data_IF_517115312380
#
_entry.id   IF_517115312380
#
_cell.length_a   1.000
_cell.length_b   1.000
_cell.length_c   1.000
_cell.angle_alpha   90.00
_cell.angle_beta   90.00
_cell.angle_gamma   90.00
#
_symmetry.space_group_name_H-M   'P 1'
#
loop_
_entity.id
_entity.type
_entity.pdbx_description
1 polymer ?
#
# COMPACT_ATOMS: atom_id res chain seq x y z
N UNK A 1 -27.98 22.56 38.68
CA UNK A 1 -26.79 23.31 38.28
C UNK A 1 -25.74 21.86 38.84
N UNK A 2 -25.66 21.32 37.68
CA UNK A 2 -24.26 19.79 37.80
C UNK A 2 -23.28 20.40 36.97
N UNK A 3 -21.98 21.11 37.60
CA UNK A 3 -21.15 21.43 36.92
C UNK A 3 -19.78 20.32 36.70
N UNK A 4 -19.90 20.35 35.36
CA UNK A 4 -19.14 19.40 34.44
C UNK A 4 -17.57 19.90 34.81
N UNK A 5 -16.73 19.24 35.51
CA UNK A 5 -15.72 19.69 36.07
C UNK A 5 -14.52 19.75 34.78
N UNK A 6 -13.84 20.19 34.01
CA UNK A 6 -13.47 19.61 32.44
C UNK A 6 -12.19 18.36 33.38
N UNK A 7 -12.43 17.33 33.06
CA UNK A 7 -11.69 15.78 33.11
C UNK A 7 -10.61 16.49 32.08
N UNK A 8 -9.11 16.50 32.92
CA UNK A 8 -7.96 16.96 32.73
C UNK A 8 -7.45 15.35 31.69
N UNK A 9 -6.34 16.04 30.97
CA UNK A 9 -6.15 14.69 30.28
C UNK A 9 -5.36 13.66 30.48
N UNK A 10 -4.91 14.14 31.60
CA UNK A 10 -4.28 13.28 32.61
C UNK A 10 -5.22 11.81 33.39
N UNK A 11 -6.91 13.13 33.98
CA UNK A 11 -7.79 11.65 34.59
C UNK A 11 -8.40 10.98 33.28
N UNK A 12 -8.83 11.31 31.85
CA UNK A 12 -8.81 10.73 31.15
C UNK A 12 -7.74 9.17 30.63
N UNK A 13 -6.46 9.57 30.64
CA UNK A 13 -5.54 8.61 30.52
C UNK A 13 -5.40 7.67 31.21
N UNK A 14 -5.50 8.09 32.80
CA UNK A 14 -5.56 7.36 33.90
C UNK A 14 -7.13 6.57 33.70
N UNK A 15 -7.99 7.16 33.74
CA UNK A 15 -9.31 6.02 33.65
C UNK A 15 -9.34 5.18 32.35
N UNK A 16 -8.47 5.76 31.07
CA UNK A 16 -8.46 4.44 30.21
C UNK A 16 -7.07 3.18 30.64
N UNK A 17 -6.30 3.46 31.45
CA UNK A 17 -5.12 2.48 31.90
C UNK A 17 -5.89 1.54 32.63
N UNK A 18 -6.97 2.40 34.02
CA UNK A 18 -7.56 1.71 34.85
C UNK A 18 -8.30 0.71 34.21
N UNK A 19 -9.22 0.88 33.37
CA UNK A 19 -10.17 0.30 32.28
C UNK A 19 -9.70 -1.02 31.34
N UNK A 20 -8.65 -0.34 30.91
CA UNK A 20 -7.72 -1.70 30.50
C UNK A 20 -6.85 -2.96 31.15
N UNK A 21 -6.34 -1.74 32.59
CA UNK A 21 -6.24 -3.13 33.54
C UNK A 21 -6.91 -3.73 34.10
N UNK A 22 -8.38 -3.39 34.19
CA UNK A 22 -9.41 -3.76 34.93
C UNK A 22 -9.80 -4.94 33.72
N UNK A 23 -10.03 -5.04 32.10
CA UNK A 23 -10.24 -5.77 31.50
C UNK A 23 -9.71 -6.86 31.41
N UNK A 24 -8.07 -7.21 31.53
CA UNK A 24 -6.68 -7.37 31.07
C UNK A 24 -6.48 -8.65 32.90
N UNK A 25 -6.84 -8.01 33.43
CA UNK A 25 -6.46 -8.16 35.12
C UNK A 25 -4.84 -8.26 35.11
N UNK A 26 -4.78 -7.92 36.53
CA UNK A 26 -2.78 -7.44 36.61
C UNK A 26 -2.26 -8.52 36.04
N UNK A 27 -2.48 -9.45 36.37
CA UNK A 27 -1.44 -10.70 35.72
C UNK A 27 -1.49 -10.69 34.62
N UNK A 28 -2.69 -10.98 34.19
CA UNK A 28 -2.19 -11.17 32.54
C UNK A 28 -1.52 -9.63 31.65
N UNK A 29 -1.65 -8.56 32.17
CA UNK A 29 -0.96 -7.40 31.70
C UNK A 29 0.53 -7.56 32.24
N UNK A 30 1.21 -8.35 33.60
CA UNK A 30 2.28 -8.16 33.83
C UNK A 30 3.23 -9.38 32.81
N UNK A 31 2.39 -10.67 32.43
CA UNK A 31 2.69 -11.32 31.57
C UNK A 31 2.96 -10.88 30.18
N UNK A 32 2.09 -10.07 29.83
CA UNK A 32 2.30 -9.54 28.48
C UNK A 32 3.03 -8.26 28.88
N UNK A 33 4.01 -7.67 29.53
CA UNK A 33 4.60 -6.41 29.80
C UNK A 33 5.83 -7.13 28.57
N UNK A 34 6.68 -8.24 28.77
CA UNK A 34 7.64 -8.51 27.68
C UNK A 34 7.56 -8.91 26.57
N UNK A 35 6.36 -9.22 26.13
CA UNK A 35 6.16 -9.56 24.71
C UNK A 35 5.57 -7.91 24.22
N UNK A 36 4.95 -7.43 24.68
CA UNK A 36 4.94 -6.00 24.20
C UNK A 36 6.79 -5.28 23.90
N UNK A 37 7.12 -5.54 24.80
CA UNK A 37 8.23 -4.57 24.82
C UNK A 37 9.04 -5.33 23.87
N UNK A 38 9.06 -6.71 23.32
CA UNK A 38 9.74 -7.30 22.25
C UNK A 38 9.36 -6.26 21.23
N UNK A 39 8.24 -6.50 20.80
CA UNK A 39 7.38 -5.87 19.49
C UNK A 39 7.95 -4.59 19.58
N UNK A 40 7.52 -3.77 20.44
CA UNK A 40 8.09 -2.32 20.07
C UNK A 40 9.57 -2.39 19.69
N UNK A 41 10.53 -3.31 20.68
CA UNK A 41 11.59 -2.81 20.29
C UNK A 41 12.06 -3.04 18.59
N UNK A 42 11.52 -4.60 18.34
CA UNK A 42 11.43 -5.01 17.07
C UNK A 42 10.45 -3.96 15.61
N UNK A 43 9.62 -2.77 16.43
CA UNK A 43 9.21 -1.66 15.55
C UNK A 43 9.52 -0.41 15.76
N UNK A 44 10.80 -0.48 16.77
CA UNK A 44 11.94 0.77 16.42
C UNK A 44 12.88 0.30 15.69
N UNK A 45 13.47 -1.12 15.87
CA UNK A 45 14.60 -1.37 15.21
C UNK A 45 14.37 -1.14 13.15
N UNK A 46 13.23 -1.26 12.91
CA UNK A 46 12.84 -1.29 11.22
C UNK A 46 12.32 0.08 11.14
N UNK A 47 11.86 0.71 12.20
CA UNK A 47 11.60 2.23 11.86
C UNK A 47 13.06 2.95 11.65
N UNK A 48 14.01 3.11 12.64
CA UNK A 48 15.20 3.22 12.49
C UNK A 48 16.30 2.55 11.53
N UNK A 49 15.80 1.36 11.06
CA UNK A 49 16.46 1.09 9.76
C UNK A 49 16.18 1.57 8.60
N UNK A 50 14.88 1.97 8.45
CA UNK A 50 14.32 3.20 7.33
C UNK A 50 14.91 4.32 7.23
N UNK A 51 14.88 4.58 8.49
CA UNK A 51 15.57 6.39 8.63
C UNK A 51 17.25 6.10 8.81
N UNK A 52 17.78 5.12 8.48
CA UNK A 52 19.53 4.50 7.87
C UNK A 52 19.86 4.97 6.87
N UNK A 53 18.38 3.86 5.77
CA UNK A 53 18.52 3.82 4.95
C UNK A 53 18.14 5.31 4.37
N UNK A 54 17.03 6.13 4.65
CA UNK A 54 16.89 7.25 3.92
C UNK A 54 18.13 8.03 4.06
N UNK A 55 18.80 8.41 5.25
CA UNK A 55 19.92 9.26 5.60
C UNK A 55 20.63 9.15 4.82
N UNK A 56 21.40 7.89 4.87
CA UNK A 56 22.21 7.34 3.51
C UNK A 56 22.17 7.97 2.65
N UNK A 57 20.69 7.84 1.52
CA UNK A 57 20.21 8.63 0.37
C UNK A 57 20.58 10.00 0.49
N UNK A 58 19.97 10.67 1.23
CA UNK A 58 20.12 11.82 1.24
C UNK A 58 21.86 12.46 1.80
N UNK A 59 22.73 11.91 2.40
CA UNK A 59 23.94 11.97 2.16
C UNK A 59 24.57 11.30 1.00
N UNK A 60 24.30 10.45 0.14
CA UNK A 60 24.65 10.25 -1.19
C UNK A 60 24.83 11.72 -1.96
N UNK A 61 23.42 12.28 -1.74
CA UNK A 61 22.87 13.64 -2.71
C UNK A 61 23.46 14.63 -2.58
N UNK A 62 24.24 14.76 -1.00
CA UNK A 62 24.56 15.90 -0.27
C UNK A 62 26.19 15.82 -1.02
N UNK A 63 26.64 14.11 -1.39
CA UNK A 63 28.03 14.43 -1.10
C UNK A 63 28.14 14.93 -3.13
N UNK A 64 27.40 14.28 -3.79
CA UNK A 64 27.21 14.89 -4.86
C UNK A 64 27.25 16.16 -5.40
N UNK A 65 26.51 17.00 -4.42
CA UNK A 65 26.44 18.57 -4.15
C UNK A 65 27.48 19.15 -3.82
N UNK A 66 27.94 18.86 -3.03
CA UNK A 66 29.10 19.01 -2.55
C UNK A 66 30.41 18.92 -3.15
N UNK A 67 30.46 17.65 -3.79
CA UNK A 67 31.77 18.27 -4.93
C UNK A 67 31.40 18.83 -6.10
N UNK A 68 30.19 18.94 -6.69
CA UNK A 68 30.23 20.16 -7.15
C UNK A 68 30.14 21.73 -6.96
N UNK A 69 29.93 22.11 -5.71
CA UNK A 69 30.33 22.98 -4.48
C UNK A 69 31.47 23.61 -4.47
N UNK A 70 32.79 22.41 -4.80
CA UNK A 70 33.72 22.22 -4.53
C UNK A 70 34.47 22.56 -5.85
N UNK A 71 34.03 22.01 -7.28
CA UNK A 71 34.41 22.61 -8.38
C UNK A 71 33.84 23.98 -9.01
N UNK A 72 32.99 24.55 -8.25
CA UNK A 72 32.73 25.79 -8.52
C UNK A 72 33.05 27.03 -7.57
N UNK A 73 33.86 26.29 -6.28
CA UNK A 73 33.69 27.52 -5.30
C UNK A 73 34.44 28.27 -4.84
N UNK A 74 35.58 27.87 -5.61
CA UNK A 74 36.60 28.63 -5.31
C UNK A 74 37.86 28.03 -4.10
N UNK A 75 38.69 28.66 -3.87
CA UNK A 75 39.52 28.21 -2.97
C UNK A 75 39.70 28.99 -1.43
N UNK A 76 38.73 28.11 -0.73
CA UNK A 76 38.25 28.07 0.47
C UNK A 76 36.53 27.09 0.78
N UNK A 77 36.03 26.57 -0.05
CA UNK A 77 35.02 25.48 0.54
C UNK A 77 35.50 24.36 0.44
N UNK A 78 35.72 24.00 1.56
CA UNK A 78 36.18 22.22 2.34
C UNK A 78 35.11 21.14 2.00
N UNK A 79 34.38 20.64 0.79
CA UNK A 79 33.43 20.16 0.96
C UNK A 79 33.74 18.53 1.92
N UNK A 80 34.62 18.21 2.35
CA UNK A 80 35.46 17.15 2.58
C UNK A 80 34.87 17.26 4.38
N UNK A 81 35.04 18.55 5.24
CA UNK A 81 34.56 18.96 6.46
C UNK A 81 33.45 19.54 6.71
N UNK A 82 32.30 19.36 5.78
CA UNK A 82 30.95 19.66 5.65
C UNK A 82 30.71 18.41 5.20
N UNK A 83 30.81 17.08 4.71
CA UNK A 83 30.46 15.86 4.64
C UNK A 83 30.67 15.14 6.22
N UNK A 84 31.85 15.78 6.57
CA UNK A 84 32.01 15.37 8.22
C UNK A 84 30.84 15.51 9.03
N UNK A 85 30.92 16.83 9.20
CA UNK A 85 29.46 17.27 10.08
C UNK A 85 28.54 17.09 9.70
N UNK A 86 28.30 17.13 8.73
CA UNK A 86 26.48 15.92 8.38
C UNK A 86 26.48 14.39 8.52
N UNK A 87 27.49 14.32 8.62
CA UNK A 87 27.40 12.10 9.33
C UNK A 87 27.38 12.31 10.87
N UNK A 88 28.26 13.38 11.65
CA UNK A 88 28.42 13.73 13.03
C UNK A 88 26.87 13.87 13.46
N UNK A 89 25.96 14.96 12.52
CA UNK A 89 24.68 15.41 12.97
C UNK A 89 23.70 14.22 13.19
N UNK A 90 24.01 13.46 11.70
CA UNK A 90 22.44 12.45 11.54
C UNK A 90 23.21 10.74 11.90
N UNK A 91 24.41 10.69 13.12
CA UNK A 91 24.33 9.60 13.60
C UNK A 91 23.42 8.88 14.60
N UNK A 92 22.44 9.72 15.13
CA UNK A 92 21.16 9.43 15.99
C UNK A 92 20.23 7.99 15.58
N UNK A 93 19.99 7.85 14.68
CA UNK A 93 19.19 6.41 14.07
C UNK A 93 19.95 5.21 14.18
N UNK A 94 21.47 5.76 13.89
CA UNK A 94 22.08 4.12 14.40
C UNK A 94 22.36 3.63 15.53
N UNK A 95 22.82 4.38 16.82
CA UNK A 95 22.78 4.41 18.39
C UNK A 95 21.32 4.19 18.57
N UNK A 96 19.91 4.88 17.96
CA UNK A 96 18.55 3.67 18.65
C UNK A 96 18.93 2.43 18.26
N UNK A 97 18.99 2.43 16.90
CA UNK A 97 19.03 0.94 15.94
C UNK A 97 19.66 -0.22 17.01
N UNK A 98 21.04 0.40 17.43
CA UNK A 98 22.12 -0.67 18.42
C UNK A 98 21.60 -0.97 19.53
N UNK A 99 20.98 0.12 20.28
CA UNK A 99 20.28 0.23 21.51
C UNK A 99 18.78 -0.64 21.78
N UNK A 100 18.23 -0.32 20.69
CA UNK A 100 16.66 -1.20 20.65
C UNK A 100 16.86 -2.82 20.36
N UNK A 101 18.50 -3.21 19.25
CA UNK A 101 18.54 -4.81 19.17
C UNK A 101 19.25 -5.17 20.25
N UNK A 102 20.13 -4.63 21.06
CA UNK A 102 20.62 -5.32 22.06
C UNK A 102 19.28 -5.30 23.13
N UNK A 103 18.05 -3.96 23.31
CA UNK A 103 16.97 -4.45 24.36
C UNK A 103 16.78 -5.42 23.90
N UNK A 104 15.84 -5.78 22.36
CA UNK A 104 14.90 -6.84 21.91
C UNK A 104 15.90 -8.42 22.25
N UNK A 105 17.30 -8.41 21.91
CA UNK A 105 17.97 -9.47 22.44
C UNK A 105 17.62 -9.72 24.31
N UNK A 106 18.12 -9.15 24.74
CA UNK A 106 17.74 -9.18 26.21
C UNK A 106 16.59 -9.58 26.41
N UNK A 107 15.27 -9.05 25.97
CA UNK A 107 13.59 -9.78 26.10
C UNK A 107 13.68 -10.59 25.58
N UNK A 108 14.08 -11.64 24.62
CA UNK A 108 13.80 -12.65 23.98
C UNK A 108 13.78 -13.87 25.08
N UNK A 109 14.52 -14.14 26.12
CA UNK A 109 14.75 -15.57 26.78
C UNK A 109 13.40 -14.82 27.82
N UNK A 110 12.81 -13.96 27.67
CA UNK A 110 11.75 -13.87 28.56
C UNK A 110 10.22 -13.67 27.72
N UNK A 111 10.29 -13.79 26.34
CA UNK A 111 9.18 -14.25 25.67
C UNK A 111 8.48 -15.82 25.33
N UNK A 112 7.42 -16.07 25.40
CA UNK A 112 7.23 -17.25 25.20
C UNK A 112 7.32 -17.90 23.98
N UNK A 113 8.15 -19.43 23.66
CA UNK A 113 8.32 -19.52 22.22
C UNK A 113 7.37 -19.33 21.64
N UNK A 114 6.12 -20.01 21.38
CA UNK A 114 5.07 -19.48 20.96
C UNK A 114 4.58 -18.26 20.50
N UNK A 115 4.77 -17.37 20.83
CA UNK A 115 4.29 -15.63 20.82
C UNK A 115 5.29 -15.17 19.97
N UNK A 116 6.18 -15.70 19.88
CA UNK A 116 7.27 -15.06 18.21
C UNK A 116 7.39 -15.53 17.39
N UNK A 117 6.50 -14.73 16.12
CA UNK A 117 6.52 -15.37 14.93
C UNK A 117 7.82 -15.41 14.04
N UNK A 118 8.42 -16.32 14.25
CA UNK A 118 10.20 -17.15 13.77
C UNK A 118 9.89 -16.87 12.18
N UNK A 119 9.24 -17.29 11.73
CA UNK A 119 9.29 -17.05 10.06
C UNK A 119 8.98 -15.80 9.31
N UNK A 120 8.44 -14.85 9.66
CA UNK A 120 8.22 -13.61 9.98
C UNK A 120 9.39 -12.80 9.69
N UNK A 121 9.97 -12.84 11.02
CA UNK A 121 10.91 -11.98 11.34
C UNK A 121 12.26 -12.80 10.71
N UNK A 122 12.35 -13.74 10.28
CA UNK A 122 13.30 -14.47 9.39
C UNK A 122 13.34 -13.67 8.04
N UNK A 123 12.24 -13.57 7.28
CA UNK A 123 11.93 -13.07 6.42
C UNK A 123 12.12 -11.97 6.32
N UNK A 124 11.77 -11.09 7.26
CA UNK A 124 11.84 -9.19 7.47
C UNK A 124 13.39 -8.80 7.40
N UNK A 125 14.34 -9.90 8.54
CA UNK A 125 15.59 -9.41 9.08
C UNK A 125 16.46 -9.89 7.73
N UNK A 126 16.18 -10.65 6.80
CA UNK A 126 17.03 -11.18 5.84
C UNK A 126 16.49 -10.01 4.63
N UNK A 127 15.69 -8.84 4.48
CA UNK A 127 15.03 -8.46 3.60
C UNK A 127 15.92 -7.26 4.09
N UNK A 128 15.86 -6.94 5.34
CA UNK A 128 16.29 -5.67 6.00
C UNK A 128 18.13 -5.41 5.85
N UNK A 129 18.28 -6.65 6.29
CA UNK A 129 20.16 -7.19 5.99
C UNK A 129 20.71 -6.92 4.34
N UNK A 130 19.59 -7.72 3.82
CA UNK A 130 19.92 -7.35 2.46
C UNK A 130 19.77 -5.94 1.43
N UNK A 131 18.73 -5.16 2.00
CA UNK A 131 18.46 -3.51 1.66
C UNK A 131 19.70 -2.52 2.25
N UNK A 132 19.92 -2.68 3.74
CA UNK A 132 20.89 -2.39 3.76
C UNK A 132 22.72 -2.70 3.04
N UNK A 133 22.62 -3.80 3.15
CA UNK A 133 24.04 -4.25 2.77
C UNK A 133 23.89 -3.63 1.27
N UNK A 134 23.09 -3.75 0.80
CA UNK A 134 23.03 -3.07 -0.93
C UNK A 134 23.35 -1.75 -1.26
N UNK A 135 22.63 -0.55 -0.50
CA UNK A 135 22.65 0.58 0.08
C UNK A 135 23.84 1.28 0.23
N UNK A 136 24.77 0.51 1.11
CA UNK A 136 26.01 0.59 1.86
C UNK A 136 26.73 -0.35 0.29
N UNK A 137 27.16 -1.05 0.27
CA UNK A 137 27.92 -1.84 -0.80
C UNK A 137 27.94 -1.09 -2.14
N UNK A 138 27.24 -0.47 -2.34
CA UNK A 138 26.63 0.22 -3.66
C UNK A 138 27.42 1.66 -3.47
N UNK A 139 28.53 1.94 -4.11
CA UNK A 139 29.26 3.12 -3.62
C UNK A 139 29.95 3.86 -5.01
N UNK A 140 29.92 5.19 -5.50
CA UNK A 140 30.01 5.37 -6.69
C UNK A 140 30.02 4.55 -7.50
N UNK A 141 28.92 3.95 -7.81
CA UNK A 141 28.78 2.80 -8.48
C UNK A 141 29.56 1.83 -9.33
N UNK A 142 30.22 1.63 -8.16
CA UNK A 142 31.23 -0.05 -7.68
C UNK A 142 30.74 -0.49 -6.59
N UNK A 143 30.82 -1.72 -6.39
CA UNK A 143 30.18 -2.66 -5.55
C UNK A 143 32.02 -2.53 -4.60
N UNK A 144 31.51 -2.04 -3.02
CA UNK A 144 32.91 -1.85 -1.99
C UNK A 144 33.03 -3.70 -1.86
N UNK A 145 33.74 -3.95 -2.80
CA UNK A 145 34.00 -5.77 -2.43
C UNK A 145 34.87 -6.12 -1.22
N UNK A 146 35.30 -5.20 -0.48
CA UNK A 146 35.35 -5.14 1.41
C UNK A 146 34.14 -5.36 1.86
N UNK A 147 33.25 -4.66 1.90
CA UNK A 147 32.00 -4.74 2.88
C UNK A 147 31.35 -6.21 1.73
N UNK A 148 31.52 -6.55 0.91
CA UNK A 148 30.81 -8.19 0.25
C UNK A 148 31.41 -9.47 1.26
N UNK A 149 32.92 -8.58 0.99
CA UNK A 149 33.50 -10.26 1.23
C UNK A 149 33.37 -9.97 2.58
N UNK A 150 33.58 -9.06 3.55
CA UNK A 150 33.21 -9.45 5.45
C UNK A 150 31.91 -10.02 5.28
N UNK A 151 31.00 -9.13 5.04
CA UNK A 151 29.45 -9.91 4.73
C UNK A 151 29.27 -11.48 4.43
N UNK A 152 29.73 -12.17 3.28
CA UNK A 152 30.20 -13.23 3.06
C UNK A 152 31.22 -13.81 3.85
N UNK A 153 32.43 -13.61 4.75
CA UNK A 153 32.89 -14.27 5.66
C UNK A 153 32.26 -14.42 7.20
N UNK A 154 30.90 -13.27 7.66
CA UNK A 154 30.01 -13.51 8.29
C UNK A 154 29.43 -14.66 8.23
N UNK A 155 28.59 -14.95 7.11
CA UNK A 155 27.50 -15.57 6.47
C UNK A 155 28.17 -17.24 6.70
N UNK A 156 29.53 -17.37 6.10
CA UNK A 156 30.14 -18.87 6.20
C UNK A 156 30.66 -18.71 7.69
N UNK A 157 31.22 -17.97 8.57
CA UNK A 157 31.31 -18.31 9.93
C UNK A 157 30.26 -18.19 10.99
N UNK A 158 28.84 -18.16 10.53
CA UNK A 158 27.68 -18.38 10.93
C UNK A 158 26.95 -19.98 10.43
N UNK A 159 27.57 -20.05 9.42
CA UNK A 159 26.76 -21.40 8.62
C UNK A 159 26.62 -22.67 9.70
N UNK A 160 25.54 -23.37 9.74
CA UNK A 160 25.24 -24.50 10.84
C UNK A 160 26.06 -25.68 9.96
N UNK A 161 27.11 -25.81 9.94
CA UNK A 161 27.93 -26.59 9.06
C UNK A 161 28.04 -28.54 10.01
N UNK A 162 27.24 -28.73 11.18
CA UNK A 162 27.44 -29.85 12.24
C UNK A 162 25.64 -30.61 11.75
N UNK A 163 25.14 -29.86 11.25
CA UNK A 163 23.64 -30.09 11.37
C UNK A 163 23.33 -30.30 9.53
N UNK A 164 23.99 -29.89 8.78
CA UNK A 164 24.16 -29.90 7.13
C UNK A 164 24.15 -31.18 6.93
N UNK A 165 23.79 -32.27 6.41
CA UNK A 165 24.03 -33.20 5.69
C UNK A 165 25.01 -33.63 4.65
N UNK A 166 25.06 -32.34 3.86
CA UNK A 166 25.89 -32.88 2.34
C UNK A 166 27.30 -32.45 3.29
N UNK A 167 27.31 -31.45 4.40
CA UNK A 167 29.00 -31.18 5.06
C UNK A 167 29.22 -32.23 6.04
N UNK A 168 28.03 -32.73 7.26
CA UNK A 168 28.64 -33.73 7.79
C UNK A 168 28.69 -35.32 6.87
N UNK A 169 28.42 -35.43 5.98
CA UNK A 169 28.49 -36.48 5.01
C UNK A 169 29.73 -36.59 4.03
N UNK A 170 29.71 -35.66 3.59
CA UNK A 170 30.36 -35.90 2.26
C UNK A 170 32.16 -34.34 2.55
N UNK A 171 31.85 -33.99 3.14
CA UNK A 171 33.38 -33.06 3.48
C UNK A 171 34.31 -33.30 5.27
N UNK A 172 33.28 -34.39 5.63
CA UNK A 172 33.87 -34.84 6.72
C UNK A 172 34.46 -36.64 6.77
N UNK A 173 34.86 -36.93 5.10
CA UNK A 173 35.24 -38.25 5.35
C UNK A 173 37.05 -37.88 5.57
N UNK A 174 37.42 -37.01 6.22
CA UNK A 174 38.60 -37.35 7.00
C UNK A 174 38.79 -37.27 8.64
N UNK A 175 37.10 -37.47 8.94
CA UNK A 175 36.65 -38.04 10.72
C UNK A 175 37.23 -39.22 10.64
N UNK A 176 37.83 -39.60 10.92
CA UNK A 176 38.69 -41.19 11.46
C UNK A 176 37.71 -41.16 12.97
N UNK A 177 36.51 -41.62 12.97
CA UNK A 177 36.20 -42.16 14.20
C UNK A 177 36.49 -43.20 14.98
N UNK A 178 37.33 -42.99 15.65
CA UNK A 178 38.15 -44.04 16.40
C UNK A 178 37.58 -44.12 17.28
N UNK A 179 36.55 -44.80 17.78
CA UNK A 179 35.66 -45.16 19.25
C UNK A 179 37.25 -45.87 20.06
N UNK A 180 37.17 -44.90 20.97
CA UNK A 180 38.03 -45.39 22.17
C UNK A 180 39.43 -44.88 22.34
N UNK A 181 39.64 -44.07 23.38
CA UNK A 181 41.06 -43.57 23.65
C UNK A 181 41.33 -42.30 23.39
N UNK A 182 41.54 -41.46 24.81
CA UNK A 182 42.08 -40.24 25.10
C UNK A 182 43.47 -39.88 23.58
N UNK A 183 43.39 -39.44 22.35
CA UNK A 183 44.34 -38.55 21.69
C UNK A 183 44.67 -36.95 22.81
N UNK A 184 45.49 -37.45 23.81
CA UNK A 184 46.73 -36.32 24.56
C UNK A 184 47.71 -36.85 23.74
N UNK A 185 48.45 -35.45 23.07
CA UNK A 185 49.96 -36.12 22.98
C UNK A 185 50.28 -35.84 21.37
N UNK A 186 50.67 -34.51 21.41
CA UNK A 186 51.82 -33.76 20.12
C UNK A 186 51.64 -34.35 18.60
N UNK A 187 50.37 -33.95 18.40
CA UNK A 187 50.49 -33.62 16.73
C UNK A 187 49.49 -32.36 16.51
N UNK A 188 50.93 -31.51 15.95
CA UNK A 188 49.62 -30.17 15.84
C UNK A 188 48.57 -30.33 14.79
N UNK A 189 47.46 -30.39 15.72
CA UNK A 189 46.06 -30.77 14.92
C UNK A 189 45.71 -29.25 13.95
N UNK A 190 45.88 -29.49 12.63
CA UNK A 190 45.82 -29.02 11.73
C UNK A 190 44.14 -28.32 11.52
N UNK A 191 43.10 -28.88 12.66
CA UNK A 191 42.02 -28.88 13.08
C UNK A 191 42.17 -27.37 13.59
N UNK A 192 42.42 -26.71 12.66
CA UNK A 192 42.16 -25.23 13.12
C UNK A 192 40.68 -24.65 12.42
N UNK A 193 39.72 -24.88 13.09
CA UNK A 193 38.29 -25.06 12.79
C UNK A 193 38.36 -23.93 11.89
N UNK A 194 37.60 -23.76 10.34
CA UNK A 194 37.74 -23.23 9.36
C UNK A 194 36.63 -22.19 9.98
N UNK A 195 35.99 -22.05 11.08
CA UNK A 195 34.80 -21.74 11.99
C UNK A 195 35.62 -20.42 12.74
N UNK A 196 36.60 -21.16 13.69
CA UNK A 196 37.58 -20.48 14.42
C UNK A 196 38.44 -19.18 13.28
N UNK A 197 38.69 -19.77 12.04
CA UNK A 197 39.86 -18.62 11.15
C UNK A 197 38.48 -17.77 10.55
N UNK A 198 37.36 -17.96 10.44
CA UNK A 198 37.22 -17.16 9.76
C UNK A 198 36.33 -16.01 10.92
N UNK A 199 36.24 -16.67 12.14
CA UNK A 199 35.49 -15.69 13.53
C UNK A 199 36.97 -14.65 13.69
N UNK A 200 38.41 -15.00 13.30
CA UNK A 200 39.83 -14.06 13.54
C UNK A 200 39.96 -13.22 11.99
N UNK A 201 39.86 -13.97 11.40
CA UNK A 201 39.80 -12.68 10.03
C UNK A 201 39.07 -11.74 10.03
N UNK A 202 37.78 -11.91 10.92
CA UNK A 202 36.33 -10.79 11.27
C UNK A 202 37.11 -9.56 11.32
N UNK A 203 38.14 -9.44 12.87
CA UNK A 203 38.20 -8.28 13.01
C UNK A 203 39.30 -7.37 12.33
N UNK A 204 40.45 -8.16 11.68
CA UNK A 204 40.94 -7.59 10.94
C UNK A 204 40.30 -6.79 9.55
N UNK A 205 38.90 -7.61 8.76
CA UNK A 205 38.77 -6.70 8.02
C UNK A 205 37.93 -5.69 8.77
N UNK A 206 37.19 -5.55 9.81
CA UNK A 206 36.84 -4.71 10.55
C UNK A 206 38.27 -3.40 10.59
N UNK A 207 38.92 -3.62 10.76
CA UNK A 207 40.34 -2.95 11.39
C UNK A 207 40.79 -2.09 9.73
N UNK A 208 40.47 -2.86 8.76
CA UNK A 208 41.02 -2.77 7.11
C UNK A 208 39.74 -1.48 7.04
N UNK A 209 38.46 -1.41 7.24
CA UNK A 209 37.72 -1.10 6.78
C UNK A 209 37.52 0.45 7.08
N UNK A 210 38.09 0.48 8.45
CA UNK A 210 38.15 1.78 9.03
C UNK A 210 39.92 2.33 8.79
N UNK A 211 40.60 1.58 8.40
CA UNK A 211 41.70 2.32 8.27
C UNK A 211 42.14 3.22 6.75
N UNK A 212 41.53 2.72 5.90
CA UNK A 212 41.19 3.02 4.30
C UNK A 212 40.85 4.81 4.21
N UNK A 213 40.05 5.20 5.36
CA UNK A 213 39.30 6.69 5.65
C UNK A 213 39.80 7.03 7.28
N UNK A 214 40.55 6.44 8.02
CA UNK A 214 40.98 6.68 9.24
C UNK A 214 39.62 6.92 10.01
N UNK A 215 39.57 7.80 11.43
CA UNK A 215 38.52 7.91 11.64
C UNK A 215 37.09 8.15 11.37
N UNK A 216 37.04 8.73 10.21
CA UNK A 216 35.52 8.91 9.08
C UNK A 216 35.45 7.73 8.69
N UNK A 217 36.31 6.60 8.29
CA UNK A 217 36.20 4.98 7.73
C UNK A 217 34.67 4.23 8.96
N UNK A 218 34.87 5.12 10.34
CA UNK A 218 34.25 4.47 10.90
C UNK A 218 32.49 4.29 10.86
N UNK A 219 32.70 5.90 10.72
CA UNK A 219 31.20 5.95 10.78
C UNK A 219 30.74 6.09 9.36
N UNK A 220 31.25 6.35 8.24
CA UNK A 220 30.82 5.90 6.84
C UNK A 220 30.67 4.64 6.21
N UNK A 221 31.65 3.79 6.93
CA UNK A 221 31.56 2.38 6.48
C UNK A 221 31.47 1.04 7.48
N UNK A 222 31.98 1.20 8.44
CA UNK A 222 31.93 0.70 9.71
C UNK A 222 30.52 0.31 10.57
N UNK A 223 30.24 1.52 10.79
CA UNK A 223 28.80 1.51 12.07
C UNK A 223 27.73 0.93 10.86
N UNK A 224 27.39 0.94 9.48
CA UNK A 224 26.21 0.67 8.86
C UNK A 224 26.62 -0.83 8.61
N UNK A 225 27.53 -1.11 8.18
CA UNK A 225 28.04 -2.21 7.68
C UNK A 225 27.26 -3.11 8.94
N UNK A 226 28.05 -2.76 9.92
CA UNK A 226 27.72 -3.43 11.75
C UNK A 226 26.22 -3.72 11.65
N UNK A 227 25.02 -2.68 11.00
CA UNK A 227 23.71 -2.62 11.24
C UNK A 227 23.27 -3.75 9.91
N UNK A 228 23.78 -4.09 9.09
CA UNK A 228 23.20 -5.29 8.16
C UNK A 228 23.73 -6.59 8.42
N UNK A 229 25.42 -6.64 9.59
CA UNK A 229 25.22 -8.05 10.45
C UNK A 229 24.31 -7.95 11.07
N UNK A 230 24.02 -7.16 11.98
CA UNK A 230 23.03 -7.58 13.43
C UNK A 230 21.57 -7.80 12.81
N UNK A 231 21.01 -7.06 11.59
CA UNK A 231 19.78 -8.01 10.61
C UNK A 231 20.28 -9.33 10.17
N UNK A 232 21.47 -9.44 9.56
CA UNK A 232 21.58 -11.05 9.42
C UNK A 232 21.72 -11.83 10.70
N UNK A 233 22.14 -11.38 11.76
CA UNK A 233 21.94 -12.23 13.11
C UNK A 233 20.73 -12.39 14.05
N UNK A 234 19.78 -11.72 13.76
CA UNK A 234 18.74 -11.83 14.00
C UNK A 234 18.09 -12.77 12.92
N UNK A 235 18.13 -12.85 11.96
CA UNK A 235 17.81 -13.90 10.46
C UNK A 235 18.14 -15.13 11.18
N UNK A 236 19.89 -15.41 11.58
CA UNK A 236 20.23 -16.68 12.02
C UNK A 236 19.49 -17.46 13.68
N UNK A 237 19.89 -16.15 14.33
CA UNK A 237 18.91 -17.14 15.24
C UNK A 237 17.20 -17.37 15.39
N UNK A 238 16.54 -16.22 14.51
CA UNK A 238 14.99 -16.67 14.48
C UNK A 238 14.88 -17.81 13.13
N UNK A 239 16.05 -18.05 12.86
CA UNK A 239 15.90 -19.24 11.70
C UNK A 239 15.60 -20.76 12.20
N UNK A 240 16.23 -20.43 13.61
CA UNK A 240 16.24 -21.70 14.63
C UNK A 240 14.44 -22.14 14.69
N UNK A 241 14.08 -21.33 14.94
CA UNK A 241 11.93 -21.47 15.45
C UNK A 241 11.07 -21.52 14.33
N UNK A 242 12.12 -21.09 12.94
CA UNK A 242 11.03 -20.94 11.67
C UNK A 242 10.82 -22.96 11.08
N UNK A 243 9.63 -22.33 10.54
CA UNK A 243 9.10 -23.77 10.10
C UNK A 243 9.02 -23.14 8.15
N UNK A 244 9.21 -24.25 7.35
CA UNK A 244 9.45 -24.03 6.59
C UNK A 244 7.92 -23.38 5.56
N UNK A 245 6.78 -24.27 6.39
CA UNK A 245 5.47 -23.60 5.68
C UNK A 245 5.43 -22.04 5.93
N UNK A 246 5.91 -21.88 6.65
CA UNK A 246 6.30 -20.49 7.60
C UNK A 246 7.17 -19.28 6.99
N UNK A 247 7.83 -20.18 6.47
CA UNK A 247 9.24 -19.02 5.19
C UNK A 247 7.93 -19.09 3.94
N UNK A 248 7.52 -19.71 3.58
CA UNK A 248 7.06 -19.97 2.27
C UNK A 248 5.56 -18.89 2.11
N UNK A 249 4.95 -19.27 3.44
CA UNK A 249 4.04 -17.94 3.44
C UNK A 249 4.70 -16.38 3.26
N UNK A 250 5.62 -16.22 4.69
CA UNK A 250 5.90 -14.94 4.68
C UNK A 250 7.03 -14.31 3.24
N UNK A 251 7.29 -15.34 2.41
CA UNK A 251 7.65 -14.64 1.28
C UNK A 251 7.11 -14.84 0.02
N UNK A 252 5.86 -14.93 0.23
CA UNK A 252 4.78 -14.87 -0.55
C UNK A 252 3.74 -14.02 -0.14
N UNK A 253 3.89 -13.44 1.01
CA UNK A 253 3.24 -11.77 1.91
C UNK A 253 3.97 -10.93 1.13
N UNK A 254 5.32 -10.98 1.44
CA UNK A 254 6.36 -9.97 1.05
C UNK A 254 6.72 -9.74 -0.64
N UNK A 255 6.28 -10.84 -1.46
CA UNK A 255 6.09 -10.49 -3.06
C UNK A 255 4.77 -10.21 -3.34
N UNK A 256 3.43 -10.72 -2.68
CA UNK A 256 2.11 -10.05 -2.71
C UNK A 256 2.58 -8.71 -2.47
N UNK A 257 2.76 -7.73 -1.42
CA UNK A 257 3.24 -6.71 -0.65
C UNK A 257 3.98 -5.89 -1.57
N UNK A 258 4.67 -6.19 -2.67
CA UNK A 258 5.66 -5.45 -3.70
C UNK A 258 4.91 -5.50 -5.00
N UNK A 259 3.98 -6.59 -5.33
CA UNK A 259 3.33 -6.48 -6.50
C UNK A 259 1.75 -5.82 -6.14
N UNK A 260 1.02 -6.00 -5.24
CA UNK A 260 -0.04 -5.54 -4.88
C UNK A 260 0.20 -3.55 -4.51
N UNK A 261 1.47 -2.89 -4.22
CA UNK A 261 1.02 -1.97 -3.74
C UNK A 261 1.48 -1.09 -4.48
N UNK A 262 1.81 -0.99 -6.36
CA UNK A 262 1.78 0.01 -7.20
C UNK A 262 0.34 -0.05 -7.47
N UNK A 263 -0.38 -1.59 -7.85
CA UNK A 263 -2.10 -1.57 -8.32
C UNK A 263 -2.30 -0.70 -7.40
N UNK A 264 -2.38 -0.77 -6.00
CA UNK A 264 -3.18 0.08 -5.42
C UNK A 264 -3.04 1.32 -5.80
N UNK A 265 -1.77 2.02 -5.25
CA UNK A 265 -1.97 3.04 -6.54
C UNK A 265 -2.51 3.67 -7.49
N UNK A 266 -2.56 2.61 -8.56
CA UNK A 266 -3.13 2.61 -10.10
C UNK A 266 -4.93 2.59 -8.87
N UNK A 267 -5.11 1.74 -8.63
CA UNK A 267 -6.06 1.92 -8.31
C UNK A 267 -6.73 3.20 -7.54
N UNK A 268 -6.10 3.83 -6.58
CA UNK A 268 -6.23 4.80 -6.09
C UNK A 268 -6.29 5.77 -7.12
N UNK A 269 -5.95 5.68 -7.92
CA UNK A 269 -5.90 7.32 -9.01
C UNK A 269 -7.50 6.78 -10.30
N UNK A 270 -7.60 5.53 -10.28
CA UNK A 270 -8.46 4.97 -11.32
C UNK A 270 -10.07 5.44 -10.62
N UNK A 271 -10.11 5.03 -9.33
CA UNK A 271 -11.46 4.95 -8.86
C UNK A 271 -12.14 6.18 -8.50
N UNK A 272 -11.38 7.35 -8.45
CA UNK A 272 -11.78 9.07 -8.42
C UNK A 272 -12.35 9.58 -10.05
N UNK A 273 -11.62 8.84 -10.95
CA UNK A 273 -11.34 9.11 -12.55
C UNK A 273 -12.95 8.25 -12.85
N UNK A 274 -13.61 7.24 -12.63
CA UNK A 274 -14.40 6.61 -12.41
C UNK A 274 -15.50 7.24 -11.91
N UNK A 275 -15.54 7.50 -10.95
CA UNK A 275 -16.58 8.74 -10.06
C UNK A 275 -17.06 9.76 -11.17
N UNK A 276 -15.80 10.51 -11.13
CA UNK A 276 -15.96 11.41 -12.22
C UNK A 276 -16.57 11.32 -13.39
N UNK A 277 -16.64 10.17 -14.18
CA UNK A 277 -16.94 9.64 -15.13
C UNK A 277 -18.49 9.64 -14.71
N UNK A 278 -18.57 8.78 -14.30
CA UNK A 278 -20.32 8.42 -13.56
C UNK A 278 -20.97 9.71 -13.45
N UNK A 279 -20.26 10.70 -12.34
CA UNK A 279 -21.26 12.05 -12.05
C UNK A 279 -21.09 12.69 -13.43
N UNK A 280 -20.61 12.67 -14.91
CA UNK A 280 -21.13 13.21 -16.10
C UNK A 280 -21.62 12.81 -16.82
N UNK A 281 -21.78 11.36 -16.75
CA UNK A 281 -22.96 10.44 -17.75
C UNK A 281 -24.39 10.06 -16.64
N UNK A 282 -24.34 10.93 -15.91
CA UNK A 282 -26.29 10.98 -15.18
C UNK A 282 -26.70 12.12 -15.03
N UNK A 283 -26.99 12.37 -16.40
CA UNK A 283 -27.51 13.57 -17.01
C UNK A 283 -29.31 13.19 -16.79
N UNK A 284 -30.27 12.55 -15.72
CA UNK A 284 -31.24 12.49 -16.18
C UNK A 284 -32.15 12.63 -14.21
N UNK A 285 -31.57 13.56 -13.30
CA UNK A 285 -33.11 13.75 -13.00
C UNK A 285 -32.30 15.05 -12.06
N UNK A 286 -33.73 15.98 -12.49
CA UNK A 286 -33.63 17.53 -11.90
C UNK A 286 -34.00 17.46 -10.19
N UNK A 287 -33.02 17.47 -9.28
CA UNK A 287 -32.71 18.15 -8.04
C UNK A 287 -31.42 18.56 -7.55
N UNK A 288 -31.09 19.51 -6.56
CA UNK A 288 -30.42 20.69 -6.69
C UNK A 288 -29.05 20.02 -6.51
N UNK A 289 -28.04 19.82 -7.53
CA UNK A 289 -26.43 19.07 -7.46
C UNK A 289 -25.48 20.49 -7.05
N UNK A 290 -26.16 21.84 -6.74
CA UNK A 290 -25.24 22.53 -6.55
C UNK A 290 -24.33 22.78 -5.48
N UNK A 291 -24.19 22.24 -3.97
CA UNK A 291 -23.27 22.53 -2.86
C UNK A 291 -22.35 20.94 -3.12
N UNK A 292 -22.85 19.47 -3.88
CA UNK A 292 -21.90 18.45 -3.10
C UNK A 292 -21.28 18.30 -4.66
N UNK A 293 -21.81 18.79 -6.13
CA UNK A 293 -20.62 19.27 -7.14
C UNK A 293 -19.24 20.15 -6.86
N UNK A 294 -19.89 21.21 -6.30
CA UNK A 294 -18.94 22.15 -5.84
C UNK A 294 -17.99 22.23 -5.29
N UNK A 295 -18.16 21.13 -3.75
CA UNK A 295 -17.18 20.39 -2.89
C UNK A 295 -16.08 19.29 -3.44
N UNK A 296 -16.93 18.82 -4.39
CA UNK A 296 -16.14 17.66 -5.12
C UNK A 296 -15.31 18.21 -5.96
N UNK A 297 -15.09 19.25 -6.90
CA UNK A 297 -14.54 20.47 -7.39
C UNK A 297 -13.53 21.04 -6.42
N UNK A 298 -13.94 21.33 -5.11
CA UNK A 298 -13.58 22.49 -4.60
C UNK A 298 -11.77 20.85 -3.78
N UNK A 299 -12.26 20.31 -3.51
CA UNK A 299 -11.46 18.91 -3.25
C UNK A 299 -10.23 18.69 -4.24
N UNK A 300 -10.84 18.32 -5.09
CA UNK A 300 -10.14 18.30 -6.63
C UNK A 300 -8.73 18.83 -6.49
N UNK A 301 -9.64 20.17 -6.43
CA UNK A 301 -8.55 21.94 -6.58
C UNK A 301 -7.38 21.69 -5.56
N UNK A 302 -7.99 21.21 -4.75
CA UNK A 302 -7.09 21.68 -3.22
C UNK A 302 -6.35 20.25 -3.29
N UNK A 303 -6.77 19.25 -3.60
CA UNK A 303 -5.85 18.12 -3.87
C UNK A 303 -4.16 18.01 -4.98
N UNK A 304 -4.53 18.63 -6.13
CA UNK A 304 -3.70 18.84 -7.16
C UNK A 304 -2.73 20.17 -6.88
N UNK A 305 -3.16 21.31 -6.10
CA UNK A 305 -2.97 22.69 -5.46
C UNK A 305 -1.57 22.22 -4.69
N UNK A 306 -2.28 21.14 -3.93
CA UNK A 306 -1.18 20.57 -2.63
C UNK A 306 -0.50 19.62 -2.93
N UNK A 307 -0.39 18.98 -3.81
CA UNK A 307 0.18 18.25 -4.90
C UNK A 307 1.31 19.00 -5.14
N UNK A 308 1.20 19.62 -5.52
CA UNK A 308 2.20 20.47 -6.60
C UNK A 308 2.89 21.46 -5.33
N UNK A 309 3.14 21.50 -4.43
CA UNK A 309 3.39 22.55 -3.79
C UNK A 309 4.06 21.64 -2.56
N UNK A 310 4.67 20.29 -3.31
CA UNK A 310 5.42 18.96 -1.98
C UNK A 310 6.64 19.41 -2.11
N UNK A 311 7.10 19.71 -1.34
CA UNK A 311 8.32 19.72 -0.86
C UNK A 311 8.49 19.94 0.72
N UNK A 312 8.32 19.39 1.69
CA UNK A 312 8.22 19.54 2.90
C UNK A 312 8.08 18.47 3.63
N UNK A 313 8.89 17.80 4.65
CA UNK A 313 8.18 16.21 5.64
C UNK A 313 7.62 16.38 6.79
N UNK A 314 7.27 17.37 7.12
CA UNK A 314 6.22 17.42 7.94
C UNK A 314 4.61 17.40 7.86
N UNK A 315 4.50 18.05 7.00
CA UNK A 315 3.04 17.98 6.27
C UNK A 315 2.34 16.82 5.69
N UNK A 316 3.39 15.70 5.28
CA UNK A 316 2.92 14.55 4.89
C UNK A 316 2.31 13.98 5.70
N UNK A 317 2.63 13.85 6.59
CA UNK A 317 2.01 12.83 8.16
C UNK A 317 0.38 13.21 8.08
N UNK A 318 -0.22 14.71 8.24
CA UNK A 318 -1.73 15.53 8.17
C UNK A 318 -2.42 14.88 6.65
N UNK A 319 -1.58 14.72 5.55
CA UNK A 319 -1.90 14.80 4.30
C UNK A 319 -2.34 13.31 4.34
N UNK A 320 -1.77 12.61 4.40
CA UNK A 320 -1.90 10.99 4.59
C UNK A 320 -3.26 10.55 5.60
N UNK A 321 -3.20 11.53 6.45
CA UNK A 321 -4.57 11.08 7.54
C UNK A 321 -5.92 11.91 6.62
N UNK A 322 -5.92 12.96 6.02
CA UNK A 322 -6.47 13.82 5.22
C UNK A 322 -7.28 12.70 4.33
N UNK A 323 -6.35 12.16 3.84
CA UNK A 323 -6.14 11.56 2.57
C UNK A 323 -6.98 9.88 2.90
N UNK A 324 -6.61 9.00 3.88
CA UNK A 324 -7.61 8.14 4.38
C UNK A 324 -8.90 8.59 4.80
N UNK A 325 -9.29 9.68 5.65
CA UNK A 325 -10.34 10.74 5.91
C UNK A 325 -11.03 10.79 4.34
N UNK A 326 -10.78 11.56 3.39
CA UNK A 326 -11.26 11.54 2.36
C UNK A 326 -11.52 10.30 1.32
N UNK A 327 -11.21 9.27 1.80
CA UNK A 327 -11.38 7.68 1.15
C UNK A 327 -12.31 7.09 1.86
N UNK A 328 -12.43 7.36 3.66
CA UNK A 328 -13.97 7.20 4.36
C UNK A 328 -14.97 7.63 3.95
N UNK A 329 -14.81 8.52 3.69
CA UNK A 329 -15.96 9.51 3.74
C UNK A 329 -16.05 9.37 1.96
N UNK A 330 -15.29 8.79 1.08
CA UNK A 330 -16.21 8.66 -0.14
C UNK A 330 -16.72 6.99 -0.05
N UNK A 331 -16.25 6.32 0.48
CA UNK A 331 -16.76 4.53 0.55
C UNK A 331 -18.29 4.80 1.72
N UNK A 332 -18.32 5.94 2.44
CA UNK A 332 -19.13 5.98 2.75
C UNK A 332 -20.54 6.52 2.25
N UNK A 333 -19.92 7.73 1.09
CA UNK A 333 -20.91 8.49 0.32
C UNK A 333 -21.23 7.31 -0.85
N UNK A 334 -20.49 6.19 -0.92
CA UNK A 334 -20.97 5.57 -2.08
C UNK A 334 -21.41 4.14 -1.58
N UNK A 335 -21.42 3.52 -0.06
CA UNK A 335 -22.17 2.89 0.35
C UNK A 335 -23.92 3.78 0.88
N UNK A 336 -23.75 4.81 1.15
CA UNK A 336 -25.34 5.54 1.74
C UNK A 336 -26.19 4.95 0.61
N UNK A 337 -25.84 4.96 -0.54
CA UNK A 337 -27.62 4.74 -1.48
C UNK A 337 -27.86 3.18 -0.88
N UNK A 338 -26.46 2.03 -0.90
CA UNK A 338 -27.00 1.06 -0.82
C UNK A 338 -27.28 0.32 0.75
N UNK A 339 -27.20 0.93 1.68
CA UNK A 339 -27.04 1.12 3.35
C UNK A 339 -28.77 1.96 3.84
N UNK A 340 -28.95 2.94 3.42
CA UNK A 340 -30.17 3.65 3.28
C UNK A 340 -30.96 3.06 1.90
N UNK A 341 -32.02 2.27 1.25
CA UNK A 341 -32.57 2.54 0.41
C UNK A 341 -33.80 3.55 0.65
N UNK A 342 -33.85 4.73 0.35
CA UNK A 342 -34.66 5.45 -0.03
C UNK A 342 -36.22 4.55 -0.28
N UNK A 343 -37.14 4.33 0.20
CA UNK A 343 -38.31 3.36 0.67
C UNK A 343 -39.69 3.84 -0.49
N UNK A 344 -38.91 4.17 -1.93
CA UNK A 344 -39.17 4.51 -2.81
C UNK A 344 -38.61 3.43 -4.11
N UNK A 345 -37.35 3.32 -3.59
CA UNK A 345 -36.96 2.09 -4.50
C UNK A 345 -37.51 0.49 -4.24
N UNK A 346 -38.82 0.65 -4.49
CA UNK A 346 -38.95 -1.15 -4.21
C UNK A 346 -38.76 -1.49 -5.51
N UNK A 347 -38.03 -2.47 -5.28
CA UNK A 347 -38.17 -4.02 -5.98
C UNK A 347 -39.68 -4.34 -6.37
N UNK A 348 -40.06 -3.90 -7.23
CA UNK A 348 -41.47 -4.30 -8.31
C UNK A 348 -40.69 -5.96 -7.75
N UNK A 349 -41.57 -6.37 -6.86
CA UNK A 349 -41.95 -8.11 -7.14
C UNK A 349 -42.52 -7.94 -8.85
N UNK A 350 -41.74 -9.15 -9.25
CA UNK A 350 -41.92 -9.72 -10.84
C UNK A 350 -43.62 -9.39 -11.27
N UNK A 351 -43.94 -7.80 -11.39
CA UNK A 351 -45.56 -8.30 -11.26
C UNK A 351 -45.99 -8.68 -12.70
N UNK A 352 -47.19 -9.64 -12.69
CA UNK A 352 -47.69 -10.43 -13.35
C UNK A 352 -48.52 -9.21 -14.15
N UNK A 353 -48.04 -9.64 -15.71
CA UNK A 353 -48.15 -8.97 -16.81
C UNK A 353 -49.46 -8.74 -17.07
N UNK A 354 -49.94 -7.46 -17.16
CA UNK A 354 -51.46 -7.25 -16.80
C UNK A 354 -52.06 -7.02 -18.10
N UNK A 355 -53.52 -8.34 -18.41
CA UNK A 355 -53.80 -8.60 -20.06
C UNK A 355 -54.61 -7.08 -20.29
N UNK A 356 -54.73 -7.60 -21.58
CA UNK A 356 -55.60 -6.19 -22.21
C UNK A 356 -57.00 -6.10 -21.81
N UNK A 357 -57.41 -6.96 -21.49
CA UNK A 357 -58.77 -7.13 -20.94
C UNK A 357 -58.99 -6.15 -19.51
N UNK A 358 -57.98 -6.35 -19.22
CA UNK A 358 -57.75 -5.52 -17.41
C UNK A 358 -57.42 -4.47 -17.89
N UNK A 359 -56.87 -3.77 -18.92
CA UNK A 359 -56.38 -2.97 -18.84
C UNK A 359 -57.58 -1.89 -19.73
N UNK A 360 -58.32 -2.31 -20.80
CA UNK A 360 -59.41 -1.95 -21.17
C UNK A 360 -60.52 -1.78 -20.28
N UNK A 361 -61.25 -2.82 -19.48
CA UNK A 361 -61.69 -2.67 -18.03
C UNK A 361 -61.30 -1.12 -17.14
N UNK A 362 -59.98 -0.78 -16.54
CA UNK A 362 -59.77 0.15 -16.35
C UNK A 362 -59.39 1.55 -16.64
N UNK A 363 -59.49 1.51 -18.65
CA UNK A 363 -58.97 2.61 -19.02
C UNK A 363 -59.96 2.72 -20.16
N UNK A 364 -61.05 1.79 -20.73
CA UNK A 364 -61.46 1.67 -22.13
C UNK A 364 -62.83 2.50 -21.81
N UNK A 365 -63.93 2.72 -20.99
CA UNK A 365 -65.23 3.45 -20.38
C UNK A 365 -65.07 4.80 -21.00
N UNK A 366 -64.01 5.25 -21.85
CA UNK A 366 -63.98 6.60 -22.39
C UNK A 366 -65.49 6.81 -24.25
N UNK A 367 -66.12 5.75 -24.12
CA UNK A 367 -67.11 5.91 -25.06
C UNK A 367 -68.36 5.69 -24.06
N UNK A 368 -68.62 6.28 -23.12
CA UNK A 368 -69.75 7.26 -22.88
C UNK A 368 -69.90 8.78 -23.75
N UNK A 369 -71.18 9.36 -24.09
CA UNK A 369 -70.95 10.49 -24.21
C UNK A 369 -70.63 11.37 -23.30
N UNK A 370 -69.81 11.86 -22.62
CA UNK A 370 -69.56 12.75 -21.43
C UNK A 370 -68.04 12.79 -20.65
N UNK A 371 -67.34 12.13 -20.92
CA UNK A 371 -65.93 11.82 -20.32
C UNK A 371 -64.89 12.56 -20.97
N UNK A 372 -64.46 13.43 -20.39
CA UNK A 372 -62.99 14.39 -20.94
C UNK A 372 -62.24 13.80 -20.93
N UNK A 373 -61.34 13.75 -21.92
CA UNK A 373 -59.79 12.99 -22.48
C UNK A 373 -59.10 13.46 -21.11
N UNK A 374 -59.00 14.07 -19.92
CA UNK A 374 -57.89 14.87 -18.69
C UNK A 374 -58.22 13.90 -18.24
N UNK A 375 -59.47 13.42 -17.51
CA UNK A 375 -60.09 12.47 -16.57
C UNK A 375 -60.04 10.76 -16.95
N UNK A 376 -59.11 10.87 -18.26
CA UNK A 376 -58.87 9.52 -18.26
C UNK A 376 -57.67 9.45 -18.52
N UNK A 377 -56.63 10.26 -18.53
CA UNK A 377 -55.52 10.49 -18.84
C UNK A 377 -54.96 10.79 -17.15
N UNK A 378 -55.42 10.99 -16.37
CA UNK A 378 -55.07 10.91 -14.68
C UNK A 378 -55.70 9.58 -13.77
N UNK A 379 -56.70 8.88 -14.66
CA UNK A 379 -56.65 7.45 -14.58
C UNK A 379 -55.96 6.70 -14.71
N UNK A 380 -55.95 6.97 -16.20
CA UNK A 380 -54.55 5.88 -16.47
C UNK A 380 -53.02 5.74 -16.41
N UNK A 381 -52.47 7.78 -15.76
CA UNK A 381 -51.35 7.61 -15.32
C UNK A 381 -50.46 6.50 -14.25
N UNK A 382 -51.72 5.88 -13.64
CA UNK A 382 -51.23 5.03 -12.43
C UNK A 382 -50.84 3.56 -13.05
N UNK A 383 -51.14 3.08 -14.92
CA UNK A 383 -50.85 2.64 -14.70
C UNK A 383 -48.99 2.69 -15.69
N UNK A 384 -48.54 3.58 -15.98
CA UNK A 384 -47.58 3.63 -16.32
C UNK A 384 -46.64 3.17 -16.18
N UNK A 385 -45.50 2.69 -16.78
CA UNK A 385 -44.37 1.43 -16.34
C UNK A 385 -44.48 0.35 -16.55
N UNK A 386 -45.99 -0.33 -16.65
CA UNK A 386 -46.41 -1.73 -16.64
C UNK A 386 -46.10 -2.03 -17.95
N UNK A 387 -45.86 -3.44 -18.04
CA UNK A 387 -46.20 -4.33 -19.18
C UNK A 387 -47.44 -4.64 -19.41
N UNK A 388 -47.82 -4.54 -20.50
CA UNK A 388 -49.54 -5.12 -20.88
C UNK A 388 -49.43 -6.18 -22.28
N UNK A 389 -50.08 -7.16 -21.87
CA UNK A 389 -50.03 -8.47 -22.96
C UNK A 389 -50.77 -8.37 -23.74
N UNK A 390 -50.74 -8.07 -24.86
CA UNK A 390 -52.29 -7.84 -25.73
C UNK A 390 -51.90 -9.17 -27.27
N UNK A 391 -53.18 -9.85 -27.83
CA UNK A 391 -52.76 -10.15 -28.80
C UNK A 391 -53.77 -9.29 -29.87
N UNK A 392 -53.39 -9.42 -31.07
CA UNK A 392 -54.55 -8.49 -32.44
C UNK A 392 -53.51 -8.80 -33.81
N UNK A 393 -54.44 -8.89 -34.53
CA UNK A 393 -53.87 -8.27 -36.02
C UNK A 393 -53.21 -7.61 -36.26
N UNK A 394 -52.20 -7.49 -36.98
CA UNK A 394 -51.71 -6.11 -37.17
C UNK A 394 -52.33 -6.06 -38.74
N UNK A 395 -52.82 -4.90 -39.02
CA UNK A 395 -53.27 -4.52 -40.24
C UNK A 395 -52.50 -3.73 -40.84
N UNK A 396 -51.83 -2.47 -40.39
CA UNK A 396 -50.61 -2.07 -40.92
C UNK A 396 -49.66 -1.02 -39.83
N UNK A 397 -48.56 -0.77 -40.47
CA UNK A 397 -47.61 -0.06 -39.51
C UNK A 397 -47.12 0.96 -39.90
N UNK A 398 -47.00 1.92 -39.35
CA UNK A 398 -46.41 3.61 -39.59
C UNK A 398 -45.18 3.80 -38.87
N UNK A 399 -44.24 4.65 -39.33
CA UNK A 399 -43.43 5.03 -38.16
C UNK A 399 -43.98 6.37 -37.90
N UNK A 400 -43.77 6.20 -36.37
CA UNK A 400 -44.10 7.18 -35.57
C UNK A 400 -43.35 8.35 -35.60
N UNK A 401 -41.99 7.91 -34.73
CA UNK A 401 -40.98 9.04 -34.53
C UNK A 401 -39.67 8.76 -34.84
N UNK A 402 -39.07 9.63 -35.76
CA UNK A 402 -37.36 8.61 -35.94
C UNK A 402 -36.65 9.39 -35.12
N UNK A 403 -35.90 9.52 -33.61
CA UNK A 403 -34.71 9.85 -33.38
C UNK A 403 -33.87 9.72 -33.52
N UNK A 404 -33.17 11.45 -33.28
CA UNK A 404 -31.75 11.09 -33.70
C UNK A 404 -30.43 12.38 -32.57
N UNK A 405 -30.13 11.17 -31.87
CA UNK A 405 -29.47 11.70 -30.13
C UNK A 405 -28.26 12.37 -31.39
N UNK A 406 -27.74 11.73 -32.06
CA UNK A 406 -26.51 12.49 -32.64
C UNK A 406 -26.36 13.75 -33.51
N UNK A 407 -27.44 13.95 -33.89
CA UNK A 407 -27.77 15.03 -34.68
C UNK A 407 -28.17 16.40 -33.72
N UNK A 408 -28.36 16.21 -32.69
CA UNK A 408 -28.49 17.19 -31.75
C UNK A 408 -26.85 17.54 -30.98
N UNK A 409 -26.04 16.96 -30.64
CA UNK A 409 -25.12 17.39 -30.29
C UNK A 409 -23.72 17.91 -31.35
N UNK A 410 -24.02 17.16 -32.40
CA UNK A 410 -23.16 17.78 -33.81
C UNK A 410 -23.70 19.37 -34.11
N UNK A 411 -24.85 19.71 -33.90
CA UNK A 411 -25.52 20.55 -34.23
C UNK A 411 -24.90 21.62 -33.09
N UNK A 412 -24.29 21.46 -32.22
CA UNK A 412 -24.10 22.53 -31.12
C UNK A 412 -22.28 22.76 -30.39
N UNK A 413 -21.44 21.55 -31.88
CA UNK A 413 -20.14 22.03 -32.27
C UNK A 413 -19.83 23.52 -32.95
N UNK A 414 -18.96 24.46 -32.06
CA UNK A 414 -18.76 25.60 -33.10
C UNK A 414 -17.86 25.23 -34.60
N UNK A 415 -18.00 26.00 -35.94
CA UNK A 415 -17.45 25.43 -36.90
C UNK A 415 -16.21 26.01 -37.19
N UNK A 416 -15.41 26.80 -36.05
CA UNK A 416 -14.21 28.07 -36.57
C UNK A 416 -13.37 27.05 -35.84
N UNK A 417 -12.49 26.00 -36.05
CA UNK A 417 -11.40 25.43 -35.69
C UNK A 417 -10.27 23.94 -36.07
N UNK A 418 -11.41 23.79 -37.47
CA UNK A 418 -10.92 22.17 -37.79
C UNK A 418 -10.66 21.94 -39.11
N UNK A 419 -9.91 23.16 -39.64
CA UNK A 419 -9.38 22.91 -41.54
C UNK A 419 -8.27 21.64 -41.63
N UNK A 420 -7.73 20.91 -40.25
CA UNK A 420 -6.48 20.22 -40.37
C UNK A 420 -6.87 18.08 -40.61
N UNK A 421 -8.27 17.95 -39.97
CA UNK A 421 -8.98 16.94 -39.88
C UNK A 421 -9.63 16.38 -41.01
N UNK A 422 -10.05 16.97 -42.13
CA UNK A 422 -11.23 17.17 -43.20
C UNK A 422 -10.85 15.77 -44.13
N UNK A 423 -9.56 14.69 -44.03
CA UNK A 423 -9.62 13.77 -44.77
C UNK A 423 -9.81 12.45 -43.94
N UNK A 424 -10.13 12.46 -42.97
CA UNK A 424 -10.40 10.72 -41.87
C UNK A 424 -12.37 11.10 -41.89
N UNK A 425 -13.03 12.14 -42.02
CA UNK A 425 -14.34 12.53 -41.22
C UNK A 425 -15.44 11.87 -43.39
N UNK A 426 -14.87 11.37 -44.50
CA UNK A 426 -15.87 11.28 -45.13
C UNK A 426 -16.07 9.31 -45.22
N UNK A 427 -15.35 9.06 -44.76
CA UNK A 427 -15.41 7.48 -44.76
C UNK A 427 -16.49 7.15 -43.07
N UNK A 428 -16.37 7.79 -42.19
CA UNK A 428 -17.31 7.41 -41.34
C UNK A 428 -18.37 7.83 -40.99
N UNK A 429 -18.88 8.89 -41.89
CA UNK A 429 -20.14 9.29 -42.06
C UNK A 429 -21.41 8.60 -42.80
N UNK A 430 -20.72 7.48 -43.24
CA UNK A 430 -21.71 6.54 -43.91
C UNK A 430 -21.73 5.11 -42.77
N UNK A 431 -21.10 5.06 -42.09
CA UNK A 431 -21.05 3.69 -41.04
C UNK A 431 -22.29 4.19 -39.93
N UNK A 432 -22.45 5.10 -39.41
CA UNK A 432 -23.13 5.05 -37.86
C UNK A 432 -24.58 5.92 -38.60
N UNK A 433 -25.18 5.55 -38.90
CA UNK A 433 -26.38 5.41 -38.82
C UNK A 433 -27.59 4.45 -38.83
N UNK A 434 -26.86 3.66 -37.89
CA UNK A 434 -28.26 2.80 -36.85
C UNK A 434 -29.58 3.89 -36.59
N UNK A 435 -30.68 4.01 -37.86
CA UNK A 435 -31.47 4.65 -37.69
C UNK A 435 -32.49 3.62 -36.70
N UNK A 436 -33.24 3.74 -35.68
CA UNK A 436 -34.09 3.31 -34.73
C UNK A 436 -34.95 3.71 -34.99
N UNK A 437 -36.43 3.11 -36.18
CA UNK A 437 -37.42 3.75 -36.31
C UNK A 437 -38.40 2.94 -35.06
N UNK A 438 -38.66 4.24 -34.56
CA UNK A 438 -40.18 3.58 -33.70
C UNK A 438 -41.37 3.51 -34.61
N UNK A 439 -42.10 2.22 -34.10
CA UNK A 439 -43.26 1.76 -35.43
C UNK A 439 -44.45 1.99 -34.30
N UNK A 440 -45.67 2.51 -34.89
CA UNK A 440 -46.64 2.65 -34.04
C UNK A 440 -47.95 1.59 -35.02
N UNK A 441 -48.19 0.48 -34.58
CA UNK A 441 -49.08 -0.14 -35.16
C UNK A 441 -50.66 0.48 -34.85
N UNK A 442 -51.36 -0.01 -36.17
CA UNK A 442 -52.40 0.26 -36.34
C UNK A 442 -53.26 -1.43 -36.07
N UNK A 443 -54.08 -2.08 -35.05
CA UNK A 443 -54.51 -3.46 -34.48
C UNK A 443 -55.82 -3.42 -34.75
N UNK A 444 -56.60 -4.36 -35.13
CA UNK A 444 -57.69 -4.63 -35.20
C UNK A 444 -58.05 -5.96 -33.77
N UNK A 445 -58.90 -6.21 -33.28
CA UNK A 445 -58.96 -7.24 -32.88
C UNK A 445 -59.74 -8.07 -33.66
#
# INVERSE_FOLDING_TARGET
MISFSPVTMAGLKTLLLVWLASLVGLDGFLAALPSIAYFTTLIVMLISTCQVIAKKWESNHFKQWSNLLVAWGGDGVNGAEAQWAYCRNNITPYYVFLGSLLLNLTLSPFVGAFTIPHSEIVVLSTLCSVLTLYTFAWANGKLDSLALLSFGINLLARYPYETDAVVSQGWRFLDVHVPTFASYIVGVEFCLNFRLLFYLVMPVIFVRMTATDGWRGVYTRLVPHCVALAWWQMAVIASNGATWYGLIRSCLAVVGLVLFLPLAGLASVFLPMAAVVKLLTTEHQVLPLTPSAAFALALLVTAIYIGRRQRSTSTTRVINWIQVGLGILSVILLLGPILNPSPDDGLLPRSTPLTWSQYQRHCGNSREEGSSMVATQERCAVLTGLFIHWEGRVISARVARIFNPVAVIVSKLPVVSTLKFIKLNIAFKNSILLRQPSISLTVSQ
#
